data_IF_291355456726
#
_entry.id   IF_291355456726
#
_cell.length_a   1.000
_cell.length_b   1.000
_cell.length_c   1.000
_cell.angle_alpha   90.00
_cell.angle_beta   90.00
_cell.angle_gamma   90.00
#
_symmetry.space_group_name_H-M   'P 1'
#
loop_
_entity.id
_entity.type
_entity.pdbx_description
1 polymer ?
#
# COMPACT_ATOMS: atom_id res chain seq x y z
N UNK A 1 -1.53 27.10 27.58
CA UNK A 1 -1.84 27.90 26.55
C UNK A 1 -2.95 28.47 26.26
N UNK A 2 -3.40 29.75 25.87
CA UNK A 2 -4.44 30.27 25.84
C UNK A 2 -4.90 30.55 23.88
N UNK A 3 -5.92 31.11 23.70
CA UNK A 3 -6.51 31.33 22.53
C UNK A 3 -5.54 32.55 21.62
N UNK A 4 -5.20 33.49 22.36
CA UNK A 4 -4.48 34.59 22.06
C UNK A 4 -3.09 34.02 21.97
N UNK A 5 -2.33 33.38 22.93
CA UNK A 5 -0.93 32.64 22.30
C UNK A 5 -0.96 31.70 21.60
N UNK A 6 -2.24 30.96 20.75
CA UNK A 6 -2.27 30.14 20.06
C UNK A 6 -2.37 30.67 18.59
N UNK A 7 -3.43 31.62 18.42
CA UNK A 7 -3.26 32.74 17.47
C UNK A 7 -2.20 33.33 17.21
N UNK A 8 -1.59 33.73 17.90
CA UNK A 8 -0.22 34.37 17.70
C UNK A 8 1.11 33.54 17.34
N UNK A 9 1.23 32.21 18.00
CA UNK A 9 1.97 30.87 17.37
C UNK A 9 1.69 30.34 15.94
N UNK A 10 0.54 30.93 15.43
CA UNK A 10 0.15 30.52 13.90
C UNK A 10 0.94 31.44 12.58
N UNK A 11 1.50 32.37 13.23
CA UNK A 11 2.31 33.12 12.59
C UNK A 11 3.99 32.98 12.60
N UNK A 12 3.98 32.19 13.36
CA UNK A 12 5.70 31.48 13.66
C UNK A 12 5.97 31.17 12.16
N UNK A 13 7.96 31.44 12.08
CA UNK A 13 8.63 31.06 10.96
C UNK A 13 8.23 29.00 10.89
N UNK A 14 8.69 28.66 12.38
CA UNK A 14 8.55 26.95 12.30
C UNK A 14 7.18 26.62 12.29
N UNK A 15 6.74 25.35 11.48
CA UNK A 15 5.88 24.79 10.75
C UNK A 15 5.34 24.18 11.91
N UNK A 16 6.55 23.51 12.79
CA UNK A 16 6.10 22.55 14.08
C UNK A 16 5.39 23.60 15.08
N UNK A 17 6.01 24.86 15.53
CA UNK A 17 5.46 25.68 16.46
C UNK A 17 4.08 25.90 16.11
N UNK A 18 3.66 26.45 14.74
CA UNK A 18 2.41 26.65 14.19
C UNK A 18 1.67 25.50 13.85
N UNK A 19 1.69 24.10 13.97
CA UNK A 19 1.32 23.04 14.36
C UNK A 19 0.56 22.94 15.52
N UNK A 20 1.40 23.31 16.75
CA UNK A 20 0.72 23.28 18.06
C UNK A 20 -0.10 23.87 18.45
N UNK A 21 -0.14 25.52 17.75
CA UNK A 21 -1.07 26.53 18.25
C UNK A 21 -2.43 26.19 17.11
N UNK A 22 -2.32 25.36 16.10
CA UNK A 22 -3.26 25.04 15.25
C UNK A 22 -4.38 23.97 15.98
N UNK A 23 -3.75 22.91 16.68
CA UNK A 23 -4.08 21.76 17.22
C UNK A 23 -4.72 22.24 18.41
N UNK A 24 -4.07 23.26 19.21
CA UNK A 24 -5.02 23.69 20.30
C UNK A 24 -6.16 24.31 20.01
N UNK A 25 -6.29 25.58 19.01
CA UNK A 25 -7.33 26.26 18.36
C UNK A 25 -8.10 25.42 17.82
N UNK A 26 -8.50 24.28 17.15
CA UNK A 26 -9.33 23.18 16.79
C UNK A 26 -9.55 22.67 18.01
N UNK A 27 -9.11 22.12 18.67
CA UNK A 27 -9.56 21.57 20.17
C UNK A 27 -10.29 22.37 20.94
N UNK A 28 -10.27 23.71 20.80
CA UNK A 28 -11.52 24.72 21.16
C UNK A 28 -12.50 25.47 20.53
N UNK A 29 -12.41 24.54 18.99
CA UNK A 29 -14.01 24.97 18.67
C UNK A 29 -13.64 25.84 16.99
N UNK A 30 -12.50 26.31 17.01
CA UNK A 30 -12.22 27.15 15.96
C UNK A 30 -12.11 26.64 14.67
N UNK A 31 -12.84 26.69 13.61
CA UNK A 31 -12.78 26.17 12.57
C UNK A 31 -11.99 26.78 11.61
N UNK A 32 -11.08 25.80 10.70
CA UNK A 32 -10.10 26.48 9.19
C UNK A 32 -10.90 26.30 8.29
N UNK A 33 -10.67 27.36 7.43
CA UNK A 33 -10.98 26.80 5.96
C UNK A 33 -9.73 26.08 5.34
N UNK A 34 -10.30 25.12 4.39
CA UNK A 34 -8.40 24.61 3.80
C UNK A 34 -8.05 25.65 3.18
N UNK A 35 -8.24 27.04 2.55
CA UNK A 35 -7.39 27.98 1.98
C UNK A 35 -6.80 28.58 3.19
N UNK A 36 -7.08 28.71 4.46
CA UNK A 36 -6.20 29.27 5.81
C UNK A 36 -5.14 28.09 5.91
N UNK A 37 -5.71 26.75 5.65
CA UNK A 37 -4.93 25.76 5.66
C UNK A 37 -3.67 25.72 4.73
N UNK A 38 -3.55 25.82 3.86
CA UNK A 38 -2.55 25.64 2.67
C UNK A 38 -1.67 26.83 2.98
N UNK A 39 -2.29 28.29 3.61
CA UNK A 39 -1.43 29.44 3.75
C UNK A 39 -0.97 29.18 5.24
N UNK A 40 -0.97 28.52 6.15
CA UNK A 40 -0.34 28.42 7.09
C UNK A 40 0.63 26.86 7.15
N UNK A 41 0.23 26.15 6.39
CA UNK A 41 0.95 24.98 6.14
C UNK A 41 1.44 24.77 4.53
N UNK A 42 2.20 25.49 3.74
CA UNK A 42 2.22 25.59 2.59
C UNK A 42 2.94 24.04 2.16
N UNK A 43 2.22 23.38 1.27
CA UNK A 43 3.56 22.41 0.45
C UNK A 43 4.73 23.11 -0.47
N UNK A 44 5.79 22.46 0.10
CA UNK A 44 6.67 23.04 -0.89
C UNK A 44 6.60 22.44 -2.22
N UNK A 45 6.60 24.03 -3.32
CA UNK A 45 6.56 23.44 -4.60
C UNK A 45 7.36 22.61 -5.10
N UNK A 46 7.99 21.41 -5.68
CA UNK A 46 8.89 20.62 -6.03
C UNK A 46 10.33 21.41 -7.02
N UNK A 47 11.07 21.71 -6.76
CA UNK A 47 11.82 22.09 -7.81
C UNK A 47 12.92 23.33 -7.32
N UNK A 48 13.18 23.53 -6.39
CA UNK A 48 14.24 24.61 -5.40
C UNK A 48 15.21 23.11 -4.75
N UNK A 49 16.14 22.82 -5.03
CA UNK A 49 17.45 22.04 -4.43
C UNK A 49 17.65 23.64 -3.48
N UNK A 50 17.63 23.46 -2.28
CA UNK A 50 18.75 24.39 -0.89
C UNK A 50 19.76 23.41 -1.37
N UNK A 51 20.61 24.25 -1.20
CA UNK A 51 21.53 24.06 -1.56
C UNK A 51 23.23 23.04 -0.69
N UNK A 52 22.53 22.63 -0.24
CA UNK A 52 22.71 22.00 1.31
C UNK A 52 22.32 20.50 1.42
N UNK A 53 20.87 20.01 0.44
CA UNK A 53 20.60 18.72 0.62
C UNK A 53 19.40 18.30 2.15
N UNK A 54 19.40 19.16 2.61
CA UNK A 54 18.98 18.89 3.94
C UNK A 54 17.63 19.83 4.30
N UNK A 55 16.39 18.93 3.96
CA UNK A 55 15.09 19.28 3.62
C UNK A 55 14.72 18.89 5.38
N UNK A 56 14.64 20.41 6.45
CA UNK A 56 14.64 19.89 7.56
C UNK A 56 12.93 19.53 7.41
N UNK A 57 12.18 18.68 8.18
CA UNK A 57 10.96 17.87 8.55
C UNK A 57 10.23 19.00 8.50
N UNK A 58 8.95 19.18 7.78
CA UNK A 58 8.16 20.31 7.80
C UNK A 58 7.24 19.75 7.71
N UNK A 59 5.82 20.40 8.52
CA UNK A 59 4.63 20.10 8.36
C UNK A 59 3.87 20.82 7.32
N UNK A 60 3.62 20.06 6.26
CA UNK A 60 2.67 20.50 5.44
C UNK A 60 1.06 20.59 5.31
N UNK A 61 0.24 20.87 4.35
CA UNK A 61 -1.08 20.79 4.41
C UNK A 61 -1.90 19.38 4.38
N UNK A 62 -0.96 18.26 4.21
CA UNK A 62 -1.38 16.55 3.92
C UNK A 62 -1.13 16.19 5.38
N UNK A 63 -0.39 16.61 6.42
CA UNK A 63 0.04 16.54 7.45
C UNK A 63 -1.42 17.05 7.95
N UNK A 64 -1.84 18.19 7.79
CA UNK A 64 -3.21 19.37 8.70
C UNK A 64 -4.72 18.93 8.43
N UNK A 65 -4.63 18.88 6.85
CA UNK A 65 -6.21 18.29 6.45
C UNK A 65 -6.75 16.87 7.09
N UNK A 66 -6.32 16.25 7.09
CA UNK A 66 -6.87 14.86 7.79
C UNK A 66 -6.70 15.34 8.83
N UNK A 67 -6.61 16.04 10.14
CA UNK A 67 -6.88 16.32 11.28
C UNK A 67 -7.99 17.49 11.36
N UNK A 68 -7.91 17.91 10.41
CA UNK A 68 -9.45 19.38 10.10
C UNK A 68 -10.49 18.15 9.93
N UNK A 69 -10.38 17.42 8.88
CA UNK A 69 -11.71 16.68 8.18
C UNK A 69 -12.26 15.91 9.29
N UNK A 70 -11.10 15.32 10.35
CA UNK A 70 -11.68 13.99 11.18
C UNK A 70 -12.76 14.60 12.04
N UNK A 71 -12.67 16.31 12.04
CA UNK A 71 -13.67 16.98 13.25
C UNK A 71 -14.69 17.66 12.77
N UNK A 72 -15.31 17.15 11.21
CA UNK A 72 -16.13 17.57 10.45
C UNK A 72 -17.30 16.45 10.75
N UNK A 73 -18.40 17.08 10.87
CA UNK A 73 -19.87 16.57 11.08
C UNK A 73 -19.96 16.14 9.55
N UNK A 74 -20.66 14.75 9.74
CA UNK A 74 -21.51 14.25 8.22
C UNK A 74 -21.85 14.65 7.38
N UNK A 75 -22.66 15.77 7.73
CA UNK A 75 -23.09 17.03 6.77
C UNK A 75 -22.00 17.78 6.33
N UNK A 76 -21.54 18.64 7.25
CA UNK A 76 -20.57 19.11 6.64
C UNK A 76 -18.85 18.67 5.22
N UNK A 77 -18.87 17.29 5.25
CA UNK A 77 -17.91 16.60 4.80
C UNK A 77 -18.82 16.57 3.66
N UNK A 78 -20.01 16.10 3.31
CA UNK A 78 -20.77 16.17 2.64
C UNK A 78 -21.14 17.18 1.59
N UNK A 79 -21.14 18.20 2.12
CA UNK A 79 -21.30 19.67 1.45
C UNK A 79 -19.75 20.06 1.01
N UNK A 80 -18.65 19.29 1.64
CA UNK A 80 -17.15 19.59 1.58
C UNK A 80 -17.10 18.37 0.42
N UNK A 81 -17.83 17.44 -0.18
CA UNK A 81 -17.63 16.58 -1.47
C UNK A 81 -17.97 17.51 -2.38
N UNK A 82 -16.94 17.71 -3.47
CA UNK A 82 -16.87 18.31 -4.64
C UNK A 82 -15.92 17.87 -5.55
N UNK A 83 -16.68 17.69 -6.43
CA UNK A 83 -15.44 17.08 -7.98
C UNK A 83 -14.26 18.04 -8.46
N UNK A 84 -15.23 19.04 -8.59
CA UNK A 84 -13.79 20.30 -9.46
C UNK A 84 -12.34 20.69 -8.18
N UNK A 85 -13.37 20.76 -6.82
CA UNK A 85 -12.24 21.13 -5.58
C UNK A 85 -11.23 20.41 -5.29
N UNK A 86 -10.28 21.51 -4.93
CA UNK A 86 -8.84 20.82 -4.56
C UNK A 86 -8.51 19.73 -3.41
N UNK A 87 -10.09 19.36 -3.06
CA UNK A 87 -10.08 18.72 -1.61
C UNK A 87 -11.34 18.14 -1.51
N UNK A 88 -11.82 18.02 -2.80
CA UNK A 88 -13.52 16.83 -2.51
C UNK A 88 -13.32 15.65 -2.45
N UNK A 89 -11.50 15.38 -2.80
CA UNK A 89 -11.81 13.84 -2.64
C UNK A 89 -11.03 13.55 -1.16
N UNK A 90 -10.37 14.46 -0.48
CA UNK A 90 -9.92 14.20 0.88
C UNK A 90 -11.40 14.48 1.75
N UNK A 91 -12.43 15.46 1.62
CA UNK A 91 -13.59 15.45 1.93
C UNK A 91 -14.45 13.85 2.17
N UNK A 92 -14.11 13.22 0.40
CA UNK A 92 -14.85 11.97 0.37
C UNK A 92 -14.16 10.99 0.83
N UNK A 93 -12.81 10.71 1.11
CA UNK A 93 -12.15 9.96 1.97
C UNK A 93 -12.49 9.79 3.66
N UNK A 94 -12.37 11.18 3.95
CA UNK A 94 -13.10 11.50 5.24
C UNK A 94 -14.02 11.12 5.60
N UNK A 95 -15.46 11.00 5.02
CA UNK A 95 -16.71 10.92 5.01
C UNK A 95 -16.13 9.45 4.80
N UNK A 96 -15.71 8.48 4.26
CA UNK A 96 -15.66 7.17 4.06
C UNK A 96 -15.17 6.72 5.56
N UNK A 97 -14.62 6.96 6.07
CA UNK A 97 -13.69 6.88 7.04
C UNK A 97 -13.95 6.70 8.94
N UNK A 98 -15.04 7.94 8.64
CA UNK A 98 -15.40 8.85 10.27
C UNK A 98 -17.25 7.95 10.06
N UNK A 99 -17.71 8.14 9.01
CA UNK A 99 -19.22 7.49 8.75
C UNK A 99 -19.38 6.69 7.78
N UNK A 100 -18.16 5.39 8.29
CA UNK A 100 -18.21 3.88 7.28
C UNK A 100 -19.27 3.66 7.37
N UNK A 101 -20.23 3.19 8.38
CA UNK A 101 -20.80 2.45 8.55
C UNK A 101 -22.56 2.80 7.76
N UNK A 102 -22.20 3.83 7.45
CA UNK A 102 -23.80 4.78 6.74
C UNK A 102 -23.29 4.63 5.09
N UNK A 103 -22.09 4.53 4.62
CA UNK A 103 -21.76 4.95 3.41
C UNK A 103 -21.51 3.68 2.30
N UNK A 104 -21.64 2.53 2.92
CA UNK A 104 -21.25 1.07 2.46
C UNK A 104 -22.02 1.75 0.76
N UNK A 105 -23.33 1.46 1.08
CA UNK A 105 -24.72 2.10 -0.52
C UNK A 105 -24.30 3.15 -1.30
N UNK A 106 -23.83 3.99 -0.44
CA UNK A 106 -23.28 4.97 -1.16
C UNK A 106 -21.93 5.19 -2.06
N UNK A 107 -20.58 4.45 -1.31
CA UNK A 107 -19.35 4.49 -2.01
C UNK A 107 -20.13 2.79 -3.47
N UNK A 108 -21.06 2.04 -3.42
CA UNK A 108 -21.30 1.32 -4.21
C UNK A 108 -21.84 1.72 -5.57
N UNK A 109 -22.86 2.64 -4.82
CA UNK A 109 -23.69 3.64 -5.88
C UNK A 109 -22.68 4.25 -6.90
N UNK A 110 -21.71 4.97 -6.32
CA UNK A 110 -21.00 5.76 -6.89
C UNK A 110 -20.09 5.42 -7.67
N UNK A 111 -19.60 4.22 -7.44
CA UNK A 111 -18.49 3.37 -8.05
C UNK A 111 -19.64 3.13 -9.36
N UNK A 112 -20.58 2.41 -8.99
CA UNK A 112 -21.46 1.82 -10.05
C UNK A 112 -21.85 3.09 -11.32
N UNK A 113 -22.16 4.39 -10.60
CA UNK A 113 -22.44 5.32 -11.68
C UNK A 113 -21.39 6.68 -12.05
N UNK A 114 -19.97 5.87 -11.98
CA UNK A 114 -18.84 6.53 -11.86
C UNK A 114 -18.78 7.93 -11.72
N UNK A 115 -19.14 8.43 -10.35
CA UNK A 115 -19.02 9.29 -9.51
C UNK A 115 -19.68 10.40 -10.53
N UNK A 116 -20.80 10.15 -11.12
CA UNK A 116 -21.75 11.09 -12.08
C UNK A 116 -22.60 12.28 -10.90
N UNK A 117 -22.95 11.71 -10.24
CA UNK A 117 -23.91 12.16 -8.87
C UNK A 117 -23.11 13.30 -8.79
N UNK A 118 -21.71 12.97 -8.04
CA UNK A 118 -20.93 13.77 -7.47
C UNK A 118 -20.68 14.76 -8.15
N UNK A 119 -20.41 14.70 -9.64
CA UNK A 119 -19.80 15.61 -10.60
C UNK A 119 -21.28 16.66 -10.86
N UNK A 120 -22.42 16.15 -11.55
CA UNK A 120 -23.40 17.16 -11.28
C UNK A 120 -23.83 18.09 -10.08
N UNK A 121 -23.81 17.36 -9.20
CA UNK A 121 -23.80 17.96 -7.91
C UNK A 121 -22.73 19.54 -7.25
N UNK A 122 -21.36 19.00 -8.09
CA UNK A 122 -20.61 19.96 -7.79
C UNK A 122 -21.28 20.88 -9.02
N UNK A 123 -21.29 20.80 -10.20
CA UNK A 123 -21.72 21.43 -11.13
C UNK A 123 -22.71 22.31 -10.70
N UNK A 124 -23.75 21.78 -10.31
CA UNK A 124 -24.78 22.38 -9.37
C UNK A 124 -24.41 23.58 -8.54
N UNK A 125 -23.61 23.48 -7.32
CA UNK A 125 -22.83 24.26 -6.76
C UNK A 125 -22.10 25.11 -7.59
N UNK A 126 -21.36 25.13 -8.35
CA UNK A 126 -20.76 26.16 -9.22
C UNK A 126 -21.57 26.84 -9.53
N UNK A 127 -22.89 26.32 -10.49
CA UNK A 127 -23.61 27.58 -11.09
C UNK A 127 -24.94 28.62 -10.35
N UNK A 128 -24.72 28.11 -9.28
CA UNK A 128 -25.50 28.61 -7.81
C UNK A 128 -24.27 29.51 -7.29
N UNK A 129 -23.31 29.64 -7.73
CA UNK A 129 -22.61 30.46 -7.01
C UNK A 129 -21.76 31.54 -7.87
N UNK A 130 -21.79 31.08 -9.36
CA UNK A 130 -21.53 31.66 -10.52
C UNK A 130 -22.09 32.31 -11.18
N UNK A 131 -23.44 31.65 -11.09
CA UNK A 131 -24.43 31.79 -11.90
C UNK A 131 -23.53 32.03 -13.79
N UNK A 132 -23.38 32.12 -14.37
CA UNK A 132 -23.17 32.13 -16.11
C UNK A 132 -21.70 32.01 -16.22
N UNK A 133 -20.89 32.21 -15.53
CA UNK A 133 -19.47 32.42 -15.49
C UNK A 133 -19.01 30.67 -15.11
N UNK A 134 -20.06 29.95 -14.66
CA UNK A 134 -19.96 28.38 -14.21
C UNK A 134 -19.32 27.83 -15.39
N UNK A 135 -19.69 28.16 -16.41
CA UNK A 135 -19.47 27.62 -17.51
C UNK A 135 -18.07 27.81 -18.23
N UNK A 136 -17.31 29.38 -17.71
CA UNK A 136 -16.33 29.29 -17.76
C UNK A 136 -14.84 28.78 -17.13
N UNK A 137 -15.77 28.91 -15.49
CA UNK A 137 -14.77 27.99 -14.91
C UNK A 137 -14.44 26.83 -15.10
N UNK A 138 -15.31 26.27 -15.80
CA UNK A 138 -15.50 24.22 -15.97
C UNK A 138 -14.96 24.27 -17.26
N UNK A 139 -15.08 25.59 -18.19
CA UNK A 139 -13.77 25.44 -19.69
C UNK A 139 -12.50 25.39 -18.77
N UNK A 140 -11.82 26.05 -18.27
CA UNK A 140 -10.46 25.68 -17.95
C UNK A 140 -9.91 24.31 -17.35
N UNK A 141 -10.75 23.47 -17.25
CA UNK A 141 -10.18 21.82 -17.22
C UNK A 141 -9.67 21.60 -18.18
N UNK A 142 -8.10 21.00 -18.46
CA UNK A 142 -8.21 20.46 -19.37
C UNK A 142 -8.47 18.81 -19.78
N UNK A 143 -8.52 18.32 -21.24
CA UNK A 143 -8.51 17.01 -21.63
C UNK A 143 -7.94 16.15 -20.83
N UNK A 144 -8.75 15.50 -20.00
CA UNK A 144 -7.56 13.82 -18.99
C UNK A 144 -7.63 14.92 -17.60
N UNK A 145 -8.33 15.70 -17.06
CA UNK A 145 -8.45 15.94 -15.39
C UNK A 145 -9.48 15.57 -15.42
N UNK A 146 -11.02 15.54 -15.72
CA UNK A 146 -11.71 14.68 -15.00
C UNK A 146 -11.50 13.42 -15.03
N UNK A 147 -10.99 12.76 -15.66
CA UNK A 147 -10.69 11.27 -15.74
C UNK A 147 -9.52 11.04 -14.36
N UNK A 148 -8.52 12.18 -13.87
CA UNK A 148 -7.29 11.86 -12.98
C UNK A 148 -8.83 12.06 -11.92
N UNK A 149 -9.58 12.58 -11.84
CA UNK A 149 -10.06 13.12 -10.77
C UNK A 149 -11.31 12.08 -10.22
N UNK A 150 -11.91 11.35 -11.43
CA UNK A 150 -12.56 10.20 -11.26
C UNK A 150 -11.42 9.22 -10.84
N UNK A 151 -10.79 8.84 -11.00
CA UNK A 151 -9.38 7.70 -10.79
C UNK A 151 -9.41 8.11 -9.31
N UNK A 152 -9.04 9.38 -8.96
CA UNK A 152 -9.03 9.59 -7.53
C UNK A 152 -9.89 9.42 -6.48
N UNK A 153 -11.04 9.58 -6.85
CA UNK A 153 -12.72 9.18 -5.90
C UNK A 153 -12.64 7.93 -6.09
N UNK A 154 -12.09 7.17 -7.17
CA UNK A 154 -12.26 5.70 -7.43
C UNK A 154 -11.29 4.99 -6.18
N UNK A 155 -10.28 5.21 -6.53
CA UNK A 155 -9.12 4.56 -5.24
C UNK A 155 -9.75 5.25 -3.50
N UNK A 156 -10.32 6.56 -3.60
CA UNK A 156 -10.69 6.40 -2.17
C UNK A 156 -11.98 5.79 -2.03
N UNK A 157 -13.06 5.23 -2.99
CA UNK A 157 -14.14 4.60 -2.79
C UNK A 157 -13.49 2.92 -2.34
N UNK A 158 -12.46 2.72 -3.47
CA UNK A 158 -11.94 1.29 -3.28
C UNK A 158 -11.29 1.19 -1.58
N UNK A 159 -10.40 2.43 -1.44
CA UNK A 159 -10.19 2.14 0.06
C UNK A 159 -11.06 2.33 1.03
N UNK A 160 -11.79 2.50 1.15
CA UNK A 160 -13.28 2.61 1.98
C UNK A 160 -14.13 1.28 2.10
N UNK A 161 -14.27 0.38 0.69
CA UNK A 161 -14.94 -1.06 0.64
C UNK A 161 -13.43 -1.55 1.06
N UNK A 162 -12.20 -1.10 0.39
CA UNK A 162 -11.04 -2.39 1.73
C UNK A 162 -10.97 -2.67 3.07
N UNK A 163 -12.34 -1.43 3.76
CA UNK A 163 -12.79 -1.84 5.14
C UNK A 163 -13.92 -2.39 5.42
N UNK A 164 -14.55 -2.31 4.25
CA UNK A 164 -16.51 -2.95 4.88
C UNK A 164 -15.94 -4.51 4.64
N UNK A 165 -15.40 -4.76 4.19
CA UNK A 165 -15.11 -6.43 4.61
C UNK A 165 -16.25 -7.34 4.09
N UNK A 166 -17.11 -6.47 2.88
CA UNK A 166 -18.18 -7.14 2.23
C UNK A 166 -17.86 -7.94 1.30
N UNK A 167 -18.27 -9.22 0.39
CA UNK A 167 -17.78 -9.83 0.01
C UNK A 167 -18.57 -9.78 -1.69
N UNK A 168 -19.56 -8.39 -1.22
CA UNK A 168 -20.35 -7.81 -2.75
C UNK A 168 -19.37 -6.72 -3.18
N UNK A 169 -18.36 -6.97 -2.59
CA UNK A 169 -17.39 -5.19 -3.17
C UNK A 169 -16.38 -6.21 -4.23
N UNK A 170 -16.15 -7.38 -4.13
CA UNK A 170 -15.06 -8.23 -4.73
C UNK A 170 -15.32 -7.51 -6.35
N UNK A 171 -16.06 -7.20 -7.01
CA UNK A 171 -16.54 -7.03 -8.44
C UNK A 171 -15.80 -5.78 -8.59
N UNK A 172 -15.64 -4.65 -7.85
CA UNK A 172 -15.40 -3.56 -7.63
C UNK A 172 -13.46 -3.95 -7.85
N UNK A 173 -13.03 -4.72 -7.06
CA UNK A 173 -11.93 -4.86 -7.20
C UNK A 173 -11.56 -5.51 -8.15
N UNK A 174 -12.34 -6.72 -8.59
CA UNK A 174 -12.06 -7.10 -10.26
C UNK A 174 -12.14 -6.05 -11.07
N UNK A 175 -13.17 -4.56 -11.39
CA UNK A 175 -13.18 -4.23 -12.13
C UNK A 175 -11.92 -3.40 -12.35
N UNK A 176 -11.36 -2.79 -11.34
CA UNK A 176 -10.50 -1.88 -11.18
C UNK A 176 -9.09 -2.44 -10.63
N UNK A 177 -8.61 -3.29 -10.41
CA UNK A 177 -7.31 -3.72 -10.32
C UNK A 177 -6.39 -3.81 -11.37
N UNK A 178 -5.36 -3.08 -11.39
CA UNK A 178 -4.04 -2.93 -12.85
C UNK A 178 -4.96 -2.28 -13.80
N UNK A 179 -6.01 -1.19 -13.78
CA UNK A 179 -6.92 -0.32 -14.35
C UNK A 179 -6.50 0.89 -14.22
N UNK A 180 -6.20 1.10 -13.24
CA UNK A 180 -6.00 3.10 -12.51
C UNK A 180 -5.01 3.13 -12.69
N UNK A 181 -5.09 4.63 -13.43
CA UNK A 181 -3.61 5.45 -13.53
C UNK A 181 -2.80 5.01 -12.33
N UNK A 182 -1.31 4.82 -12.89
CA UNK A 182 -0.24 4.71 -12.06
C UNK A 182 -0.25 3.66 -10.64
N UNK A 183 -1.12 2.95 -11.11
CA UNK A 183 -1.23 1.78 -10.20
C UNK A 183 -2.38 2.11 -8.83
N UNK A 184 -3.19 3.58 -8.96
CA UNK A 184 -4.31 3.99 -7.59
C UNK A 184 -4.87 2.42 -6.91
N UNK A 185 -5.11 2.37 -5.91
CA UNK A 185 -5.69 1.61 -5.12
C UNK A 185 -5.31 0.03 -5.39
N UNK A 186 -4.39 -0.08 -6.14
CA UNK A 186 -4.38 -1.27 -6.13
C UNK A 186 -4.24 -2.44 -4.84
N UNK A 187 -3.57 -1.69 -3.99
CA UNK A 187 -3.57 -1.98 -2.80
C UNK A 187 -4.63 -2.68 -1.65
N UNK A 188 -5.62 -1.67 -2.37
CA UNK A 188 -6.83 -1.70 -1.74
C UNK A 188 -7.73 -2.88 -2.51
N UNK A 189 -7.79 -3.08 -3.60
CA UNK A 189 -7.82 -4.37 -4.78
C UNK A 189 -7.34 -5.89 -4.45
N UNK A 190 -6.80 -5.51 -4.05
CA UNK A 190 -5.77 -7.07 -3.51
C UNK A 190 -5.69 -6.99 -2.12
N UNK A 191 -6.36 -6.01 -1.15
CA UNK A 191 -6.78 -6.67 0.33
C UNK A 191 -8.22 -7.14 0.07
N UNK A 192 -9.28 -6.28 -0.99
CA UNK A 192 -10.45 -7.37 -1.39
C UNK A 192 -10.39 -8.51 -1.80
N UNK A 193 -9.48 -8.68 -2.65
CA UNK A 193 -9.42 -9.72 -2.96
C UNK A 193 -8.49 -11.12 -2.58
N UNK A 194 -7.72 -10.46 -1.53
CA UNK A 194 -7.36 -11.90 -0.73
C UNK A 194 -8.37 -12.27 0.20
N UNK A 195 -9.32 -11.15 0.77
CA UNK A 195 -10.57 -11.94 1.99
C UNK A 195 -11.66 -12.77 1.19
N UNK A 196 -11.69 -12.01 -0.15
CA UNK A 196 -13.40 -12.66 -0.51
C UNK A 196 -12.72 -13.43 -2.32
N UNK A 197 -11.62 -13.40 -2.68
CA UNK A 197 -10.81 -13.77 -3.93
C UNK A 197 -11.32 -15.30 -4.18
N UNK A 198 -10.71 -15.71 -5.08
CA UNK A 198 -11.05 -17.08 -5.34
C UNK A 198 -9.88 -17.29 -6.52
N UNK A 199 -9.12 -18.35 -6.97
CA UNK A 199 -8.75 -19.08 -7.89
C UNK A 199 -8.75 -17.84 -9.22
N UNK A 200 -9.71 -17.95 -9.90
CA UNK A 200 -9.82 -16.78 -10.58
C UNK A 200 -8.94 -15.77 -11.05
N UNK A 201 -8.93 -15.14 -9.46
CA UNK A 201 -8.13 -13.91 -9.32
C UNK A 201 -6.37 -14.17 -9.54
N UNK A 202 -5.95 -15.27 -9.50
CA UNK A 202 -4.75 -15.68 -9.62
C UNK A 202 -3.71 -15.31 -10.75
N UNK A 203 -4.08 -15.25 -12.10
CA UNK A 203 -3.41 -14.80 -13.26
C UNK A 203 -3.30 -13.35 -13.52
N UNK A 204 -4.58 -12.84 -13.31
CA UNK A 204 -4.12 -11.38 -12.73
C UNK A 204 -3.67 -10.59 -11.73
N UNK A 205 -3.60 -11.33 -10.47
CA UNK A 205 -2.64 -11.07 -9.71
C UNK A 205 -1.28 -11.43 -9.92
N UNK A 206 -0.96 -12.05 -10.63
CA UNK A 206 0.31 -12.40 -10.96
C UNK A 206 0.90 -11.31 -12.11
N UNK A 207 0.26 -11.20 -12.87
CA UNK A 207 -0.28 -9.97 -13.59
C UNK A 207 0.36 -8.86 -13.12
N UNK A 208 0.02 -8.31 -12.53
CA UNK A 208 -0.40 -7.17 -11.32
C UNK A 208 1.29 -7.26 -10.58
N UNK A 209 1.50 -8.23 -10.57
CA UNK A 209 3.04 -8.23 -9.65
C UNK A 209 4.05 -8.08 -10.69
N UNK A 210 3.92 -8.81 -12.00
CA UNK A 210 4.72 -8.00 -12.95
C UNK A 210 4.84 -6.57 -13.29
N UNK A 211 4.03 -6.07 -13.24
CA UNK A 211 3.25 -4.73 -13.81
C UNK A 211 4.11 -3.61 -12.38
N UNK A 212 3.98 -4.08 -11.05
CA UNK A 212 4.27 -3.54 -10.23
C UNK A 212 5.94 -3.73 -9.18
N UNK A 213 5.58 -2.73 -8.02
CA UNK A 213 7.22 -3.14 -7.41
C UNK A 213 6.72 -2.78 -6.34
N UNK A 214 8.04 -3.06 -5.64
CA UNK A 214 7.71 -2.55 -3.86
C UNK A 214 6.78 -3.57 -3.23
N UNK A 215 6.27 -3.04 -2.03
CA UNK A 215 4.89 -3.23 -1.47
C UNK A 215 3.27 -4.19 -2.26
N UNK A 216 3.29 -3.36 -3.02
CA UNK A 216 2.19 -4.10 -4.35
C UNK A 216 2.48 -5.42 -4.76
N UNK A 217 3.80 -5.37 -5.52
CA UNK A 217 4.36 -6.56 -6.01
C UNK A 217 3.97 -7.61 -4.78
N UNK A 218 5.04 -7.21 -3.77
CA UNK A 218 4.96 -8.69 -2.41
C UNK A 218 3.80 -9.08 -2.92
N UNK A 219 2.42 -8.12 -1.93
CA UNK A 219 1.17 -8.39 -1.91
C UNK A 219 0.56 -9.10 -2.56
N UNK A 220 0.72 -8.66 -4.30
CA UNK A 220 0.44 -9.37 -5.18
C UNK A 220 0.68 -10.85 -5.30
N UNK A 221 2.15 -11.23 -5.16
CA UNK A 221 2.27 -12.61 -5.39
C UNK A 221 1.78 -13.58 -3.98
N UNK A 222 1.94 -12.95 -3.05
CA UNK A 222 1.70 -13.65 -1.15
C UNK A 222 -0.26 -14.12 -1.50
N UNK A 223 -0.63 -13.17 -2.20
CA UNK A 223 -2.21 -13.17 -2.33
C UNK A 223 -2.06 -14.20 -3.39
N UNK A 224 -1.64 -14.16 -4.47
CA UNK A 224 -2.11 -15.05 -5.59
C UNK A 224 -1.70 -16.49 -5.00
N UNK A 225 -0.59 -16.65 -4.07
CA UNK A 225 -0.56 -18.37 -3.51
C UNK A 225 -1.43 -18.23 -2.19
N UNK A 226 -1.88 -17.49 -1.63
CA UNK A 226 -3.29 -17.72 -0.62
C UNK A 226 -4.40 -18.30 -1.21
N UNK A 227 -4.78 -17.86 -2.51
CA UNK A 227 -5.92 -18.35 -3.08
C UNK A 227 -5.81 -19.45 -4.02
N UNK A 228 -4.39 -19.94 -4.69
CA UNK A 228 -4.25 -21.08 -4.88
C UNK A 228 -4.41 -22.67 -3.94
N UNK A 229 -5.74 -23.24 -4.69
CA UNK A 229 -6.01 -24.81 -3.96
C UNK A 229 -4.17 -25.28 -4.41
N UNK A 230 -3.68 -25.02 -4.77
CA UNK A 230 -1.78 -25.82 -5.09
C UNK A 230 -1.16 -24.68 -4.64
N UNK A 231 -0.58 -24.27 -3.20
CA UNK A 231 0.60 -23.74 -3.56
C UNK A 231 1.81 -24.22 -3.77
N UNK A 232 2.12 -25.45 -3.97
CA UNK A 232 2.90 -26.08 -4.42
C UNK A 232 3.72 -25.48 -6.13
N UNK A 233 2.56 -25.89 -6.94
CA UNK A 233 2.50 -25.43 -7.78
C UNK A 233 3.18 -24.11 -8.87
N UNK A 234 2.31 -23.08 -7.69
CA UNK A 234 2.07 -21.79 -7.71
C UNK A 234 3.67 -20.89 -7.36
N UNK A 235 4.03 -21.53 -6.13
CA UNK A 235 4.90 -21.20 -5.53
C UNK A 235 6.45 -21.55 -6.72
N UNK A 236 6.45 -22.84 -7.00
CA UNK A 236 7.57 -23.52 -8.28
C UNK A 236 7.26 -22.61 -9.42
N UNK A 237 6.37 -22.66 -9.77
CA UNK A 237 5.86 -21.36 -11.08
C UNK A 237 6.62 -20.29 -10.95
N UNK A 238 6.66 -19.84 -9.81
CA UNK A 238 6.77 -18.32 -9.64
C UNK A 238 8.68 -18.26 -9.16
N UNK A 239 8.64 -19.26 -8.24
CA UNK A 239 10.36 -19.38 -8.21
C UNK A 239 11.60 -19.71 -9.30
N UNK A 240 11.15 -20.51 -10.30
CA UNK A 240 11.62 -20.73 -11.48
C UNK A 240 11.30 -19.44 -12.37
N UNK A 241 10.36 -18.31 -12.60
CA UNK A 241 9.82 -17.28 -12.98
C UNK A 241 11.42 -16.39 -13.49
N UNK A 242 11.22 -15.57 -14.18
CA UNK A 242 12.47 -14.79 -14.91
C UNK A 242 12.57 -13.79 -14.28
N UNK A 243 11.49 -13.39 -13.16
CA UNK A 243 11.69 -12.26 -12.80
C UNK A 243 11.92 -12.46 -11.09
N UNK A 244 13.71 -12.09 -11.15
CA UNK A 244 14.04 -12.15 -9.78
C UNK A 244 13.21 -11.36 -8.58
N UNK A 245 12.71 -10.49 -8.53
CA UNK A 245 12.28 -10.04 -7.19
C UNK A 245 10.42 -11.15 -6.89
N UNK A 246 10.17 -11.39 -8.22
CA UNK A 246 9.04 -12.03 -7.91
C UNK A 246 9.60 -14.05 -7.49
N UNK A 247 10.18 -14.14 -8.21
CA UNK A 247 11.13 -15.35 -7.40
C UNK A 247 11.47 -15.53 -5.83
N UNK A 248 11.93 -14.29 -6.03
CA UNK A 248 12.27 -14.24 -4.07
C UNK A 248 11.01 -13.81 -3.24
N UNK A 249 10.00 -13.27 -3.81
CA UNK A 249 8.72 -13.42 -3.06
C UNK A 249 8.20 -14.94 -2.63
N UNK A 250 8.32 -15.25 -3.90
CA UNK A 250 7.72 -16.78 -3.93
C UNK A 250 8.58 -17.55 -3.12
N UNK A 251 9.88 -17.54 -2.77
CA UNK A 251 10.49 -18.35 -2.22
C UNK A 251 10.58 -18.23 -0.80
N UNK A 252 10.31 -16.95 0.11
CA UNK A 252 10.13 -16.81 1.01
C UNK A 252 8.65 -17.04 1.19
N UNK A 253 8.13 -17.76 0.25
CA UNK A 253 6.66 -18.50 0.91
C UNK A 253 6.40 -19.90 1.21
N UNK A 254 8.09 -20.57 0.79
CA UNK A 254 7.72 -21.81 0.84
C UNK A 254 8.08 -22.57 1.97
N UNK A 255 8.23 -21.56 3.14
CA UNK A 255 7.99 -21.87 4.69
C UNK A 255 6.55 -22.43 4.96
N UNK A 256 5.76 -21.92 4.23
CA UNK A 256 4.04 -22.25 4.41
C UNK A 256 3.60 -23.74 4.05
N UNK A 257 4.08 -23.81 3.46
CA UNK A 257 4.48 -25.90 2.45
C UNK A 257 4.24 -26.54 3.33
N UNK A 258 3.47 -27.48 3.23
CA UNK A 258 3.18 -29.02 3.93
C UNK A 258 5.19 -29.15 4.31
N UNK A 259 5.53 -30.21 5.01
CA UNK A 259 7.22 -30.70 5.19
C UNK A 259 7.06 -31.84 4.10
N UNK A 260 6.32 -32.13 3.98
CA UNK A 260 6.38 -33.28 2.61
C UNK A 260 6.68 -32.66 1.05
N UNK A 261 6.35 -31.27 0.98
CA UNK A 261 6.43 -30.52 -0.50
C UNK A 261 7.42 -29.61 0.14
N UNK A 262 8.06 -29.13 1.07
CA UNK A 262 9.04 -27.80 1.68
C UNK A 262 10.33 -28.40 1.33
N UNK A 263 10.36 -29.54 1.86
CA UNK A 263 12.05 -30.09 2.09
C UNK A 263 12.06 -30.47 0.59
N UNK A 264 11.79 -31.45 -0.77
CA UNK A 264 11.52 -31.40 -1.55
C UNK A 264 12.56 -30.31 -1.97
N UNK A 265 11.27 -29.21 -2.23
CA UNK A 265 11.49 -27.88 -3.21
C UNK A 265 12.58 -27.06 -2.37
N UNK A 266 12.72 -27.11 -0.83
CA UNK A 266 14.22 -26.43 -0.66
C UNK A 266 15.49 -26.85 -1.20
N UNK A 267 15.79 -28.28 -1.08
CA UNK A 267 16.48 -28.88 -1.33
C UNK A 267 16.95 -28.54 -2.76
N UNK A 268 16.13 -28.71 -3.42
CA UNK A 268 16.00 -28.73 -4.72
C UNK A 268 16.62 -27.09 -5.40
N UNK A 269 15.99 -26.06 -4.47
CA UNK A 269 16.41 -24.96 -4.81
C UNK A 269 18.13 -24.19 -3.80
N UNK A 270 18.60 -24.91 -3.06
CA UNK A 270 19.87 -25.19 -2.82
C UNK A 270 21.26 -24.55 -4.01
N UNK A 271 20.48 -24.95 -5.74
CA UNK A 271 21.09 -25.18 -6.86
C UNK A 271 20.85 -24.03 -7.93
N UNK A 272 19.77 -22.74 -6.66
CA UNK A 272 19.33 -21.65 -7.92
C UNK A 272 20.51 -20.79 -7.77
N UNK A 273 20.54 -20.14 -9.40
CA UNK A 273 21.38 -18.96 -9.19
C UNK A 273 21.22 -17.80 -8.61
N UNK A 274 19.79 -17.88 -7.71
CA UNK A 274 19.72 -16.66 -6.86
C UNK A 274 20.35 -17.24 -5.40
N UNK A 275 21.21 -16.13 -5.36
CA UNK A 275 22.27 -16.15 -3.74
C UNK A 275 21.13 -16.40 -2.29
N UNK A 276 19.85 -15.14 -2.33
CA UNK A 276 18.93 -14.74 -1.69
C UNK A 276 18.37 -16.24 -1.94
N UNK A 277 17.75 -16.78 -2.54
CA UNK A 277 17.28 -17.88 -2.70
C UNK A 277 17.65 -18.74 -1.51
N UNK A 278 19.15 -19.47 -1.96
CA UNK A 278 19.85 -20.49 -1.60
C UNK A 278 19.96 -20.05 -0.82
N UNK A 279 20.53 -19.37 0.34
CA UNK A 279 20.83 -19.06 1.67
C UNK A 279 19.18 -19.03 2.28
N UNK A 280 17.98 -18.51 2.08
CA UNK A 280 16.61 -18.80 2.60
C UNK A 280 16.20 -20.20 2.67
N UNK A 281 16.69 -21.14 1.92
CA UNK A 281 15.91 -22.76 1.75
C UNK A 281 17.16 -23.39 2.50
N UNK A 282 18.05 -23.31 2.72
CA UNK A 282 19.06 -23.68 3.40
C UNK A 282 18.63 -23.11 5.20
N UNK A 283 18.50 -22.08 5.66
CA UNK A 283 17.64 -21.06 6.53
C UNK A 283 16.53 -22.62 7.11
N UNK A 284 15.82 -22.52 6.08
CA UNK A 284 14.36 -23.72 5.99
C UNK A 284 14.88 -24.72 6.13
N UNK A 285 15.67 -25.25 5.73
CA UNK A 285 16.16 -26.79 5.85
C UNK A 285 16.53 -26.90 7.51
N UNK A 286 18.01 -25.77 7.55
CA UNK A 286 18.74 -26.22 8.91
C UNK A 286 17.60 -25.97 10.54
N UNK A 287 16.19 -25.09 10.23
CA UNK A 287 15.30 -25.22 10.92
C UNK A 287 14.40 -26.55 11.14
N UNK A 288 14.25 -27.29 10.15
CA UNK A 288 13.24 -28.08 9.44
C UNK A 288 14.11 -29.79 10.02
N UNK A 289 15.30 -29.43 9.97
CA UNK A 289 15.79 -31.35 9.49
C UNK A 289 17.01 -31.92 11.03
N UNK A 290 16.96 -32.15 11.51
CA UNK A 290 17.91 -32.82 12.21
C UNK A 290 19.18 -33.06 11.76
N UNK A 291 20.42 -32.62 12.65
CA UNK A 291 21.47 -32.79 12.19
C UNK A 291 22.14 -33.82 10.79
N UNK A 292 21.71 -35.07 11.14
CA UNK A 292 22.08 -36.42 10.64
C UNK A 292 21.52 -36.17 8.81
N UNK A 293 20.36 -35.59 9.26
CA UNK A 293 19.39 -35.10 7.39
C UNK A 293 20.43 -34.14 7.06
N UNK A 294 20.81 -32.89 7.62
CA UNK A 294 21.78 -31.84 7.18
C UNK A 294 22.85 -32.00 6.87
N UNK A 295 23.80 -33.14 7.27
CA UNK A 295 25.32 -33.68 6.92
C UNK A 295 24.44 -34.26 5.65
N UNK A 296 23.86 -35.02 5.68
CA UNK A 296 23.91 -36.00 3.93
C UNK A 296 23.51 -35.21 3.56
N UNK A 297 22.30 -33.67 3.45
CA UNK A 297 22.44 -32.62 2.33
C UNK A 297 23.75 -31.96 1.78
N UNK A 298 23.96 -31.86 3.32
CA UNK A 298 25.46 -31.06 3.08
C UNK A 298 26.51 -31.88 1.76
N UNK A 299 27.04 -33.21 2.66
CA UNK A 299 27.72 -34.01 1.83
C UNK A 299 27.16 -34.22 0.16
N UNK A 300 25.93 -34.76 0.23
CA UNK A 300 25.59 -34.97 -1.57
C UNK A 300 25.44 -33.21 -1.66
N UNK A 301 25.56 -32.13 -1.48
CA UNK A 301 25.62 -30.97 -2.10
C UNK A 301 26.97 -30.59 -2.60
N UNK A 302 28.13 -30.70 -1.60
CA UNK A 302 29.42 -30.69 -2.33
C UNK A 302 30.06 -31.96 -3.13
N UNK A 303 29.35 -33.10 -3.11
CA UNK A 303 29.91 -34.26 -4.14
C UNK A 303 29.22 -33.71 -5.33
N UNK A 304 28.18 -32.66 -5.60
CA UNK A 304 27.39 -32.29 -6.74
C UNK A 304 28.40 -31.56 -7.91
N UNK A 305 28.77 -31.78 -9.26
CA UNK A 305 29.30 -30.91 -10.25
C UNK A 305 29.47 -29.47 -9.90
N UNK A 306 28.39 -29.09 -9.72
CA UNK A 306 28.45 -27.70 -9.32
C UNK A 306 27.79 -27.58 -8.11
N UNK A 307 28.37 -26.56 -7.02
CA UNK A 307 27.76 -26.42 -5.45
C UNK A 307 28.31 -24.81 -5.81
N UNK A 308 27.72 -24.06 -4.52
CA UNK A 308 27.53 -22.34 -4.32
C UNK A 308 28.24 -22.69 -3.11
N UNK A 309 29.30 -21.91 -2.70
CA UNK A 309 30.05 -21.83 -1.41
C UNK A 309 29.47 -21.23 -0.38
N UNK A 310 28.44 -20.37 -0.66
CA UNK A 310 27.95 -19.76 0.66
C UNK A 310 26.77 -20.53 1.22
N UNK A 311 26.24 -21.43 0.10
CA UNK A 311 25.37 -22.81 0.58
C UNK A 311 25.80 -23.66 1.97
N UNK A 312 27.06 -23.68 1.36
CA UNK A 312 28.48 -24.87 1.99
C UNK A 312 28.90 -24.45 3.32
N UNK A 313 29.17 -22.63 3.58
CA UNK A 313 29.37 -22.88 4.38
C UNK A 313 28.61 -22.14 5.64
N UNK A 314 26.96 -21.56 4.72
CA UNK A 314 25.95 -21.53 5.77
C UNK A 314 25.79 -23.19 6.90
N UNK A 315 25.65 -23.96 5.70
CA UNK A 315 25.17 -24.96 6.18
C UNK A 315 26.52 -25.91 7.02
N UNK A 316 27.72 -25.90 6.95
CA UNK A 316 28.75 -26.11 7.98
C UNK A 316 28.74 -25.51 8.88
N UNK A 317 28.95 -24.16 8.82
CA UNK A 317 28.39 -23.38 10.22
C UNK A 317 27.42 -23.38 10.66
N UNK A 318 26.07 -23.62 10.42
CA UNK A 318 25.03 -24.52 11.17
C UNK A 318 25.41 -25.37 11.99
N UNK A 319 26.20 -26.53 11.40
CA UNK A 319 26.41 -28.19 11.83
C UNK A 319 27.59 -28.01 12.91
N UNK A 320 28.47 -27.32 12.83
CA UNK A 320 29.76 -27.44 13.32
C UNK A 320 30.20 -26.18 14.25
N UNK A 321 29.98 -24.94 14.00
CA UNK A 321 30.71 -23.58 14.59
C UNK A 321 29.90 -23.75 16.28
N UNK A 322 30.62 -23.52 16.92
CA UNK A 322 31.17 -24.02 18.14
C UNK A 322 30.42 -22.59 18.76
N UNK A 323 29.07 -23.09 19.97
CA UNK A 323 28.93 -21.96 21.30
C UNK A 323 28.08 -20.69 20.16
N UNK A 324 28.63 -19.54 20.51
CA UNK A 324 27.92 -18.51 20.28
C UNK A 324 27.96 -18.23 19.12
N UNK A 325 29.44 -18.63 18.35
CA UNK A 325 29.25 -18.55 16.76
C UNK A 325 28.01 -19.04 16.11
N UNK A 326 27.53 -20.33 16.30
CA UNK A 326 26.20 -20.79 15.98
C UNK A 326 25.28 -20.18 15.78
N UNK A 327 24.91 -19.49 16.67
CA UNK A 327 23.60 -18.12 16.91
C UNK A 327 23.89 -16.80 15.24
N UNK A 328 24.91 -16.66 14.67
CA UNK A 328 25.12 -16.53 13.57
C UNK A 328 24.07 -16.91 12.37
N UNK A 329 24.22 -18.70 12.57
CA UNK A 329 23.24 -19.25 11.44
C UNK A 329 22.51 -19.76 11.83
N UNK A 330 21.83 -19.49 12.89
CA UNK A 330 20.34 -19.39 13.77
C UNK A 330 19.10 -18.05 12.63
N UNK A 331 18.46 -18.77 12.36
CA UNK A 331 17.16 -18.07 12.22
C UNK A 331 16.76 -16.87 12.55
N UNK A 332 17.01 -15.61 12.23
CA UNK A 332 15.96 -14.73 12.56
C UNK A 332 15.02 -14.58 11.65
N UNK A 333 13.79 -14.23 12.12
CA UNK A 333 12.73 -13.97 11.64
C UNK A 333 13.00 -12.71 10.17
N UNK A 334 12.77 -13.26 9.24
CA UNK A 334 12.46 -11.70 8.40
C UNK A 334 11.48 -11.13 9.02
N UNK A 335 11.44 -10.16 9.29
CA UNK A 335 10.37 -9.20 9.69
C UNK A 335 9.50 -9.46 8.50
N UNK A 336 8.42 -9.64 8.61
CA UNK A 336 6.98 -9.79 7.76
C UNK A 336 6.55 -8.13 7.76
#
# INVERSE_FOLDING_TARGET
MTADISEKILADTDSFVRKIGFIWLINNGRKFSLSEISKLFPTPKEGRPTLLGLSSPHVTEDDIIPLVLSRRTQEELENMVDFYSGYGKEAYEALLILHFSTMAEKIRSDLNNNFEDIKRNSIDKLKAEYGDNASLLLAQYKPGIEQFLKDSFTEAALKGLSMLNDKADIQFARQYMGNLKHGRGNDDCISIIERHGDHTDIERLINLAKDTYGYTQRKAVIVAIKLSGNQLKVIQDLVYGKDKNISEIAAEQIHLLSREDRIPLATKLLHSEHDKIRLLVAQILSRDLGRNQLETILNSYIESQTYYYNVTSFLDGFLYAPGKFKNKFIWQPIDI
#
